data_IF_098641954126
#
_entry.id   IF_098641954126
#
_cell.length_a   1.000
_cell.length_b   1.000
_cell.length_c   1.000
_cell.angle_alpha   90.00
_cell.angle_beta   90.00
_cell.angle_gamma   90.00
#
_symmetry.space_group_name_H-M   'P 1'
#
loop_
_entity.id
_entity.type
_entity.pdbx_description
1 polymer ?
#
# COMPACT_ATOMS: atom_id res chain seq x y z
N UNK A 1 7.78 -3.51 -10.57
CA UNK A 1 6.87 -3.49 -9.94
C UNK A 1 7.15 -2.89 -8.47
N UNK A 2 6.26 -1.52 -8.04
CA UNK A 2 6.61 -1.75 -6.29
C UNK A 2 5.23 -1.26 -5.83
N UNK A 3 5.07 -1.86 -4.28
CA UNK A 3 4.36 -2.17 -3.73
C UNK A 3 4.78 -1.76 -2.02
N UNK A 4 5.87 -1.68 -1.76
CA UNK A 4 5.42 -1.24 -0.35
C UNK A 4 5.47 0.47 -0.06
N UNK A 5 4.66 0.00 1.39
CA UNK A 5 5.11 -1.25 1.97
C UNK A 5 3.54 -1.99 1.85
N UNK A 6 3.98 -3.56 1.83
CA UNK A 6 2.48 -4.24 1.46
C UNK A 6 2.11 -4.67 2.31
N UNK A 7 2.08 -4.06 3.32
CA UNK A 7 1.01 -4.20 5.11
C UNK A 7 0.27 -3.00 4.54
N UNK A 8 0.54 -1.69 3.99
CA UNK A 8 -0.38 -0.81 4.13
C UNK A 8 -1.17 -0.87 2.51
N UNK A 9 -0.65 -1.47 1.22
CA UNK A 9 -1.54 -1.53 -0.07
C UNK A 9 -2.50 -2.82 -0.27
N UNK A 10 -2.01 -3.18 0.36
CA UNK A 10 -3.17 -4.81 -0.20
C UNK A 10 -3.87 -5.11 1.23
N UNK A 11 -4.22 -4.20 2.42
CA UNK A 11 -5.26 -4.80 3.38
C UNK A 11 -6.45 -5.01 3.00
N UNK A 12 -6.73 -6.24 3.52
CA UNK A 12 -7.77 -6.99 3.53
C UNK A 12 -8.24 -7.93 2.41
N UNK A 13 -6.82 -8.37 1.25
CA UNK A 13 -7.43 -8.83 0.52
C UNK A 13 -6.69 -10.28 0.12
N UNK A 14 -7.50 -11.12 0.00
CA UNK A 14 -8.23 -12.63 0.27
C UNK A 14 -6.79 -13.64 -0.92
N UNK A 15 -6.09 -12.77 -1.61
CA UNK A 15 -5.03 -13.61 -2.44
C UNK A 15 -3.81 -13.51 -1.88
N UNK A 16 -3.02 -12.77 -0.37
CA UNK A 16 -1.80 -11.61 -0.75
C UNK A 16 -1.60 -12.83 0.86
N UNK A 17 -1.40 -14.06 0.81
CA UNK A 17 -0.85 -14.81 1.94
C UNK A 17 -1.68 -15.15 2.94
N UNK A 18 -1.18 -15.99 4.05
CA UNK A 18 -2.07 -16.13 5.25
C UNK A 18 -1.95 -15.09 5.96
N UNK A 19 -2.04 -13.40 6.23
CA UNK A 19 -1.47 -13.16 7.06
C UNK A 19 -2.40 -11.60 6.68
N UNK A 20 -2.35 -10.63 5.34
CA UNK A 20 -3.03 -9.53 5.04
C UNK A 20 -4.56 -10.12 4.48
N UNK A 21 -5.33 -11.25 4.43
CA UNK A 21 -6.76 -11.39 4.83
C UNK A 21 -7.31 -10.61 6.02
N UNK A 22 -6.69 -10.36 7.54
CA UNK A 22 -6.92 -10.23 8.30
C UNK A 22 -6.65 -8.50 8.92
N UNK A 23 -5.77 -8.11 7.77
CA UNK A 23 -5.60 -6.78 8.08
C UNK A 23 -6.52 -5.69 7.25
N UNK A 24 -6.95 -4.94 8.28
CA UNK A 24 -7.64 -3.63 7.43
C UNK A 24 -7.59 -2.52 8.64
N UNK A 25 -7.64 -1.37 7.75
CA UNK A 25 -7.95 -0.03 8.98
C UNK A 25 -6.55 0.47 9.14
N UNK A 26 -5.06 0.20 8.47
CA UNK A 26 -4.09 0.97 9.02
C UNK A 26 -4.09 2.18 7.81
N UNK A 27 -3.99 3.36 8.81
CA UNK A 27 -3.39 4.54 7.59
C UNK A 27 -2.51 4.55 6.94
N UNK A 28 -2.48 5.34 6.07
CA UNK A 28 -1.19 5.95 5.19
C UNK A 28 -1.42 7.01 5.20
N UNK A 29 0.43 7.76 6.00
CA UNK A 29 1.54 7.02 6.73
C UNK A 29 0.62 6.40 8.20
N UNK A 30 1.11 5.74 8.77
CA UNK A 30 0.91 4.67 9.90
C UNK A 30 0.57 5.85 11.31
N UNK A 31 1.56 6.92 10.98
CA UNK A 31 1.29 8.71 11.59
C UNK A 31 0.33 9.43 11.58
N UNK A 32 -0.91 9.68 10.58
CA UNK A 32 -1.89 9.60 9.85
C UNK A 32 -2.59 10.20 11.27
N UNK A 33 -2.87 9.61 11.97
CA UNK A 33 -3.38 9.16 12.98
C UNK A 33 -3.13 9.38 14.02
N UNK A 34 -3.64 9.90 15.27
CA UNK A 34 -3.39 9.88 16.73
C UNK A 34 -2.73 8.92 16.86
N UNK A 35 -1.66 7.96 18.10
CA UNK A 35 -1.12 7.01 18.78
C UNK A 35 -2.44 5.83 18.86
N UNK A 36 -3.24 6.75 19.85
CA UNK A 36 -4.56 6.10 20.27
C UNK A 36 -5.55 5.31 19.07
N UNK A 37 -6.11 6.41 18.11
CA UNK A 37 -6.88 5.59 16.95
C UNK A 37 -5.86 4.28 16.50
N UNK A 38 -4.61 4.54 16.15
CA UNK A 38 -3.83 3.63 15.62
C UNK A 38 -3.80 2.20 16.47
N UNK A 39 -3.76 2.61 17.49
CA UNK A 39 -3.95 1.30 18.39
C UNK A 39 -5.50 0.63 18.80
N UNK A 40 -6.12 1.43 18.55
CA UNK A 40 -7.89 0.92 18.34
C UNK A 40 -7.60 0.14 17.10
N UNK A 41 -7.31 0.28 15.87
CA UNK A 41 -6.75 -0.33 14.60
C UNK A 41 -6.81 -1.42 14.52
N UNK A 42 -5.08 -1.99 15.35
CA UNK A 42 -4.46 -2.64 15.63
C UNK A 42 -5.08 -3.78 16.72
N UNK A 43 -6.21 -3.11 18.10
CA UNK A 43 -6.92 -4.24 18.48
C UNK A 43 -7.69 -4.68 16.96
N UNK A 44 -8.44 -4.68 16.69
CA UNK A 44 -8.97 -4.84 15.86
C UNK A 44 -8.71 -5.76 15.04
N UNK A 45 -7.68 -5.87 13.89
CA UNK A 45 -6.78 -6.74 13.78
C UNK A 45 -6.51 -7.47 14.32
N UNK A 46 -5.44 -7.88 15.65
CA UNK A 46 -5.64 -8.71 16.51
C UNK A 46 -6.86 -9.80 17.17
N UNK A 47 -7.88 -8.47 17.18
CA UNK A 47 -9.34 -9.61 17.30
C UNK A 47 -9.54 -10.28 16.85
N UNK A 48 -9.33 -9.63 15.38
CA UNK A 48 -9.88 -10.27 14.06
C UNK A 48 -8.71 -12.04 13.92
N UNK A 49 -7.90 -11.78 14.36
CA UNK A 49 -6.80 -12.95 14.23
C UNK A 49 -6.74 -14.07 14.82
N UNK A 50 -7.38 -13.43 16.22
CA UNK A 50 -7.66 -14.40 17.11
C UNK A 50 -8.94 -15.31 17.09
N UNK A 51 -9.87 -14.48 16.49
CA UNK A 51 -11.06 -15.34 16.01
C UNK A 51 -11.08 -15.88 14.86
N UNK A 52 -10.62 -15.66 13.72
CA UNK A 52 -10.85 -16.40 12.49
C UNK A 52 -9.62 -17.08 11.97
N UNK A 53 -8.36 -16.87 12.59
CA UNK A 53 -7.41 -17.69 11.94
C UNK A 53 -7.44 -19.03 12.55
N UNK A 54 -6.87 -19.60 11.75
CA UNK A 54 -6.36 -21.07 12.38
C UNK A 54 -5.57 -21.05 13.82
N UNK A 55 -5.96 -22.01 15.04
CA UNK A 55 -5.63 -22.01 16.32
C UNK A 55 -4.02 -21.63 15.98
N UNK A 56 -3.29 -22.79 15.15
CA UNK A 56 -1.87 -23.04 14.94
C UNK A 56 -1.64 -21.97 14.40
N UNK A 57 -2.10 -20.73 13.88
CA UNK A 57 -0.73 -19.58 13.01
C UNK A 57 -1.50 -18.42 13.71
N UNK A 58 -2.31 -18.41 14.69
CA UNK A 58 -2.68 -16.93 15.70
C UNK A 58 -1.66 -16.49 16.01
N UNK A 59 -0.40 -17.38 16.84
CA UNK A 59 0.93 -16.64 17.74
C UNK A 59 1.21 -15.83 16.71
N UNK A 60 1.86 -16.78 15.29
CA UNK A 60 3.03 -16.41 14.00
C UNK A 60 2.35 -15.10 14.13
N UNK A 61 0.65 -14.73 13.37
CA UNK A 61 0.45 -13.63 12.25
C UNK A 61 0.41 -12.51 13.71
N UNK A 62 -0.05 -13.13 14.86
CA UNK A 62 0.08 -11.69 15.93
C UNK A 62 1.36 -11.24 15.99
N UNK A 63 2.41 -12.26 16.10
CA UNK A 63 4.12 -11.87 16.49
C UNK A 63 4.14 -10.94 14.33
N UNK A 64 3.96 -11.49 13.96
CA UNK A 64 4.32 -10.76 12.39
C UNK A 64 3.72 -9.73 12.00
N UNK A 65 2.92 -9.55 12.51
CA UNK A 65 1.66 -7.85 12.75
C UNK A 65 2.27 -7.09 13.44
N UNK A 66 3.00 -7.01 14.75
CA UNK A 66 4.14 -6.66 15.57
C UNK A 66 4.64 -6.63 14.58
N UNK A 67 5.98 -7.39 14.26
CA UNK A 67 7.06 -6.57 13.25
C UNK A 67 7.06 -5.84 12.23
N UNK A 68 5.81 -5.74 10.88
CA UNK A 68 5.19 -5.21 10.37
C UNK A 68 4.95 -3.85 10.63
N UNK A 69 4.38 -3.72 11.60
CA UNK A 69 4.16 -2.15 12.52
C UNK A 69 5.32 -1.34 13.07
N UNK A 70 6.42 -2.57 13.22
CA UNK A 70 7.53 -1.91 14.02
C UNK A 70 8.22 -1.20 12.68
N UNK A 71 8.59 -2.09 11.89
CA UNK A 71 8.82 -2.13 10.31
C UNK A 71 8.81 -0.68 9.94
N UNK A 72 7.78 -0.10 10.23
CA UNK A 72 6.85 1.23 9.73
C UNK A 72 6.39 2.48 10.81
N UNK A 73 6.44 2.49 11.75
CA UNK A 73 6.24 2.80 13.10
C UNK A 73 6.71 4.68 13.22
N UNK A 74 7.65 4.89 11.99
CA UNK A 74 8.11 6.30 11.97
C UNK A 74 8.42 6.41 10.48
N UNK A 75 8.19 8.09 10.55
CA UNK A 75 7.82 8.49 8.95
C UNK A 75 9.78 8.00 8.33
N UNK A 76 10.81 8.02 9.14
CA UNK A 76 11.59 7.49 8.61
C UNK A 76 11.92 6.39 7.80
N UNK A 77 11.59 5.02 8.65
CA UNK A 77 11.61 3.82 8.40
C UNK A 77 10.34 3.72 7.48
N UNK A 78 9.37 4.42 6.98
CA UNK A 78 8.41 4.26 5.92
C UNK A 78 8.87 5.12 4.68
N UNK A 79 9.96 6.09 5.03
CA UNK A 79 10.65 6.58 3.89
C UNK A 79 11.68 5.55 3.21
N UNK A 80 12.28 4.89 4.27
CA UNK A 80 13.74 3.78 3.83
C UNK A 80 13.00 2.64 3.16
N UNK A 81 11.69 2.24 3.33
CA UNK A 81 10.88 1.06 3.22
C UNK A 81 10.43 1.48 1.57
N UNK A 82 10.20 2.54 1.78
CA UNK A 82 9.29 3.25 -0.27
C UNK A 82 10.69 3.13 -1.00
N UNK A 83 11.54 4.07 -0.11
CA UNK A 83 12.79 4.99 -1.77
C UNK A 83 13.90 3.56 -1.47
N UNK A 84 13.60 1.96 -0.90
CA UNK A 84 14.63 1.22 -1.03
C UNK A 84 14.25 0.19 -2.92
N UNK A 85 13.08 0.43 -3.22
CA UNK A 85 13.39 -0.30 -4.46
C UNK A 85 13.46 0.29 -5.52
N UNK A 86 13.99 1.70 -5.52
CA UNK A 86 13.83 2.61 -5.98
C UNK A 86 15.95 2.93 -6.61
N UNK A 87 16.09 2.81 -5.89
CA UNK A 87 17.46 3.13 -5.14
C UNK A 87 18.12 1.47 -5.57
N UNK A 88 17.37 0.50 -5.52
CA UNK A 88 18.50 -0.67 -6.08
C UNK A 88 18.13 -0.62 -7.60
N UNK A 89 16.99 -0.44 -8.17
CA UNK A 89 17.06 -0.44 -9.31
C UNK A 89 17.44 0.83 -9.91
N UNK A 90 17.79 1.88 -9.47
CA UNK A 90 18.73 2.59 -10.16
C UNK A 90 20.64 2.22 -9.69
N UNK A 91 20.76 1.76 -8.73
CA UNK A 91 22.14 1.01 -8.68
C UNK A 91 22.71 0.05 -9.89
N UNK A 92 21.53 -1.05 -10.08
CA UNK A 92 21.28 -1.47 -11.26
C UNK A 92 21.40 -1.40 -12.58
N UNK A 93 21.12 -0.19 -12.79
CA UNK A 93 20.46 0.42 -14.10
C UNK A 93 22.25 1.00 -14.48
N UNK A 94 22.88 1.96 -13.16
CA UNK A 94 23.83 2.86 -13.20
C UNK A 94 25.03 1.51 -13.93
N UNK A 95 25.11 0.09 -13.50
CA UNK A 95 26.22 -0.89 -13.13
C UNK A 95 25.67 -1.73 -14.70
N UNK A 96 24.62 -1.56 -15.46
CA UNK A 96 24.61 -1.89 -16.28
C UNK A 96 24.07 -0.66 -17.87
N UNK A 97 24.39 0.72 -17.53
CA UNK A 97 24.58 1.34 -18.69
C UNK A 97 23.41 1.93 -19.25
N UNK A 98 22.09 1.45 -18.56
CA UNK A 98 20.88 1.73 -18.72
C UNK A 98 20.31 3.13 -18.11
N UNK A 99 19.95 4.08 -19.62
CA UNK A 99 19.09 5.58 -18.49
C UNK A 99 18.10 5.65 -18.11
N UNK A 100 18.27 6.26 -17.39
CA UNK A 100 16.38 6.40 -16.25
C UNK A 100 15.26 6.01 -17.32
N UNK A 101 15.46 7.03 -18.29
CA UNK A 101 14.33 7.44 -18.91
C UNK A 101 13.39 5.87 -19.52
N UNK A 102 14.62 4.69 -19.67
CA UNK A 102 14.39 3.35 -20.20
C UNK A 102 13.90 2.36 -19.29
N UNK A 103 13.69 3.19 -18.03
CA UNK A 103 13.06 2.26 -16.68
C UNK A 103 11.24 2.37 -16.61
N UNK A 104 10.67 1.43 -16.24
CA UNK A 104 8.95 1.73 -16.21
C UNK A 104 8.77 1.04 -14.88
N UNK A 105 8.09 2.20 -14.42
CA UNK A 105 7.41 0.85 -13.02
C UNK A 105 6.11 1.34 -13.25
N UNK A 106 6.28 -0.30 -13.89
CA UNK A 106 4.80 -0.66 -14.46
C UNK A 106 3.42 -0.58 -13.69
N UNK A 107 3.90 -1.05 -12.12
CA UNK A 107 2.56 -0.96 -10.97
C UNK A 107 3.05 -0.61 -10.12
N UNK A 108 2.25 -0.21 -9.40
CA UNK A 108 1.94 0.28 -8.39
C UNK A 108 0.57 0.73 -7.82
N UNK A 109 -0.11 1.01 -6.24
CA UNK A 109 -1.36 1.56 -5.86
C UNK A 109 -1.52 0.75 -4.58
N UNK A 110 -2.58 1.31 -4.57
CA UNK A 110 -3.22 0.79 -2.95
C UNK A 110 -4.74 0.23 -3.21
N UNK A 111 -4.95 -0.58 -2.68
CA UNK A 111 -6.20 -1.36 -2.84
C UNK A 111 -7.46 -0.16 -2.44
N UNK A 112 -8.50 -0.24 -2.90
CA UNK A 112 -9.97 0.34 -2.68
C UNK A 112 -10.84 -0.61 -1.81
N UNK A 113 -10.81 -1.87 -2.27
CA UNK A 113 -11.40 -2.64 -1.53
C UNK A 113 -11.28 -3.96 -1.68
N UNK A 114 -11.45 -4.81 -1.07
CA UNK A 114 -10.85 -6.74 -1.95
C UNK A 114 -12.54 -7.31 -1.89
N UNK A 115 -12.64 -7.73 -3.10
CA UNK A 115 -13.92 -8.34 -3.29
C UNK A 115 -14.94 -9.38 -2.57
N UNK A 116 -15.97 -9.17 -1.82
CA UNK A 116 -16.43 -9.73 -0.76
C UNK A 116 -15.92 -9.20 1.03
N UNK A 117 -14.99 -8.07 1.09
CA UNK A 117 -14.99 -7.91 2.10
C UNK A 117 -15.49 -6.24 2.16
N UNK A 118 -16.40 -5.76 3.14
CA UNK A 118 -17.25 -4.61 3.61
C UNK A 118 -16.26 -3.54 3.54
N UNK A 119 -14.64 -3.54 3.57
CA UNK A 119 -14.06 -2.85 3.79
C UNK A 119 -13.41 -1.72 2.57
N UNK A 120 -13.89 -0.38 2.76
CA UNK A 120 -13.46 0.53 2.10
C UNK A 120 -12.19 1.27 2.44
N UNK A 121 -10.68 1.36 1.69
CA UNK A 121 -9.91 1.99 1.89
C UNK A 121 -10.02 3.91 2.21
N UNK A 122 -9.58 4.53 2.93
CA UNK A 122 -10.08 5.86 2.83
C UNK A 122 -9.26 6.46 1.28
N UNK A 123 -10.41 7.10 0.66
CA UNK A 123 -9.58 7.18 -0.43
C UNK A 123 -7.98 8.78 -0.37
N UNK A 124 -8.19 9.16 0.99
CA UNK A 124 -6.94 10.02 0.83
C UNK A 124 -5.84 9.44 1.21
N UNK A 125 -6.14 8.25 2.10
CA UNK A 125 -4.54 7.42 2.05
C UNK A 125 -4.47 6.64 0.84
N UNK A 126 -4.79 6.25 -0.01
CA UNK A 126 -4.73 6.05 -1.27
C UNK A 126 -3.93 6.82 -3.03
N UNK A 127 -4.63 8.63 -2.10
CA UNK A 127 -4.64 9.45 -3.02
C UNK A 127 -2.98 10.05 -2.54
N UNK A 128 -2.62 9.78 -1.27
CA UNK A 128 -1.18 10.12 -0.44
C UNK A 128 -0.07 9.04 -0.96
N UNK A 129 -0.84 7.65 -0.98
CA UNK A 129 0.17 6.85 -1.27
C UNK A 129 0.71 7.10 -2.61
N UNK A 130 0.15 7.17 -3.84
CA UNK A 130 -0.03 7.11 -5.09
C UNK A 130 0.96 8.57 -5.51
N UNK A 131 1.02 9.83 -4.74
CA UNK A 131 1.92 10.67 -4.79
C UNK A 131 2.97 10.34 -4.62
N UNK A 132 3.53 9.76 -3.54
CA UNK A 132 4.11 9.73 -2.95
C UNK A 132 5.11 8.65 -3.62
N UNK A 133 4.63 7.96 -4.60
CA UNK A 133 5.44 6.65 -5.28
C UNK A 133 5.76 7.73 -6.77
N UNK A 134 4.56 8.29 -7.23
CA UNK A 134 4.94 9.24 -8.64
C UNK A 134 6.04 10.07 -8.14
N UNK A 135 6.21 10.42 -7.31
CA UNK A 135 7.33 11.32 -6.40
C UNK A 135 8.30 11.14 -6.68
N UNK A 136 8.70 9.55 -6.21
CA UNK A 136 9.85 9.21 -6.44
C UNK A 136 10.30 8.49 -8.06
N UNK A 137 9.21 8.09 -8.40
CA UNK A 137 9.54 7.21 -9.64
C UNK A 137 9.86 8.64 -10.63
N UNK A 138 9.68 9.72 -10.26
CA UNK A 138 10.00 11.13 -11.28
C UNK A 138 11.22 11.55 -11.26
N UNK A 139 11.65 11.60 -9.29
CA UNK A 139 12.59 11.99 -8.93
C UNK A 139 13.64 10.82 -9.53
N UNK A 140 13.72 9.76 -9.85
CA UNK A 140 14.60 8.72 -10.45
C UNK A 140 14.49 8.99 -11.66
N UNK A 141 13.46 9.79 -12.81
CA UNK A 141 13.36 9.83 -14.08
C UNK A 141 12.66 8.59 -14.63
N UNK A 142 12.19 7.78 -13.81
CA UNK A 142 11.34 6.63 -14.25
C UNK A 142 9.92 6.64 -15.06
N UNK A 143 9.73 6.24 -16.16
CA UNK A 143 8.18 6.63 -16.24
C UNK A 143 7.49 5.51 -15.18
N UNK A 144 6.32 5.35 -15.30
CA UNK A 144 5.15 4.82 -13.91
C UNK A 144 3.77 4.34 -14.47
N UNK A 145 3.12 3.99 -14.28
CA UNK A 145 1.92 3.32 -14.41
C UNK A 145 1.15 2.99 -13.19
N UNK A 146 0.02 3.26 -13.10
CA UNK A 146 -1.00 3.42 -11.56
C UNK A 146 -1.50 1.74 -11.98
N UNK A 147 -1.83 1.09 -10.64
CA UNK A 147 -2.65 0.08 -11.15
C UNK A 147 -3.80 0.57 -9.96
N UNK A 148 -5.21 0.28 -10.17
CA UNK A 148 -5.47 -0.02 -11.91
C UNK A 148 -7.30 0.89 -12.39
N UNK A 149 -7.41 1.13 -13.29
CA UNK A 149 -8.52 1.57 -14.19
C UNK A 149 -9.43 0.92 -13.18
N UNK A 150 -9.61 -0.23 -12.77
CA UNK A 150 -11.28 -1.22 -12.01
C UNK A 150 -10.58 -1.71 -11.35
N UNK A 151 -11.93 -2.40 -10.83
CA UNK A 151 -11.82 -3.73 -9.52
C UNK A 151 -10.88 -3.08 -8.07
N UNK A 152 -10.40 -4.21 -7.60
CA UNK A 152 -10.12 -4.15 -6.61
C UNK A 152 -8.92 -2.65 -5.92
N UNK A 153 -8.30 -2.35 -6.86
CA UNK A 153 -7.73 -1.18 -6.76
C UNK A 153 -7.85 0.30 -7.84
N UNK A 154 -8.99 -0.05 -8.43
CA UNK A 154 -9.93 0.73 -9.33
C UNK A 154 -9.62 1.87 -9.14
N UNK A 155 -9.20 3.43 -9.88
CA UNK A 155 -8.97 4.58 -9.75
C UNK A 155 -9.84 5.35 -10.02
N UNK A 156 -10.73 4.48 -11.29
CA UNK A 156 -11.53 5.24 -12.44
C UNK A 156 -13.04 4.68 -12.00
N UNK A 157 -13.26 3.09 -11.95
CA UNK A 157 -14.07 2.09 -11.88
C UNK A 157 -14.13 1.31 -10.33
N UNK A 158 -14.80 1.13 -9.53
CA UNK A 158 -14.82 0.48 -8.36
C UNK A 158 -15.31 -0.95 -8.81
N UNK A 159 -16.25 -1.97 -8.08
CA UNK A 159 -16.69 -2.68 -8.51
C UNK A 159 -18.25 -2.71 -9.05
N UNK A 160 -18.88 -3.83 -9.59
CA UNK A 160 -20.21 -3.51 -10.09
C UNK A 160 -20.83 -2.38 -10.97
N UNK A 161 -20.04 -1.67 -11.68
CA UNK A 161 -20.00 -0.66 -12.51
C UNK A 161 -20.28 0.60 -11.51
N UNK A 162 -20.14 0.63 -10.35
CA UNK A 162 -19.50 2.08 -9.44
C UNK A 162 -18.40 2.91 -9.70
N UNK A 163 -18.67 3.56 -9.43
CA UNK A 163 -17.17 4.61 -9.89
C UNK A 163 -16.27 4.84 -8.11
N UNK A 164 -15.28 5.05 -8.67
CA UNK A 164 -14.17 4.97 -7.53
C UNK A 164 -14.18 6.31 -6.97
N UNK A 165 -13.24 6.73 -5.70
CA UNK A 165 -14.01 7.76 -5.67
C UNK A 165 -12.16 8.80 -6.16
N UNK A 166 -13.19 10.07 -6.82
CA UNK A 166 -12.10 10.65 -7.26
C UNK A 166 -10.09 11.33 -6.79
N UNK A 167 -10.11 11.31 -5.59
CA UNK A 167 -8.97 11.43 -4.81
C UNK A 167 -7.84 11.08 -5.25
N UNK A 168 -7.99 9.93 -6.22
CA UNK A 168 -6.39 9.45 -6.55
C UNK A 168 -5.64 10.10 -7.89
N UNK A 169 -7.37 10.23 -8.90
CA UNK A 169 -7.22 10.55 -10.64
C UNK A 169 -6.96 12.15 -10.28
N UNK A 170 -7.40 12.75 -9.14
CA UNK A 170 -7.17 14.08 -9.00
C UNK A 170 -5.79 14.53 -8.49
N UNK A 171 -5.15 13.73 -7.34
CA UNK A 171 -4.17 13.60 -7.26
C UNK A 171 -2.83 13.48 -8.88
N UNK A 172 -3.55 12.40 -9.24
CA UNK A 172 -2.58 12.16 -10.56
C UNK A 172 -2.46 13.57 -11.48
N UNK A 173 -3.73 13.84 -11.76
CA UNK A 173 -4.24 15.00 -12.83
C UNK A 173 -3.38 16.57 -12.24
N UNK A 174 -3.52 16.44 -11.16
CA UNK A 174 -2.64 18.15 -10.45
C UNK A 174 -1.08 17.88 -10.23
N UNK A 175 -0.47 16.81 -11.17
CA UNK A 175 1.11 16.57 -11.60
C UNK A 175 0.83 17.47 -12.59
N UNK A 176 1.88 18.30 -12.56
CA UNK A 176 2.24 19.22 -13.95
C UNK A 176 3.47 19.14 -15.02
#
# INVERSE_FOLDING_TARGET
HSYEPFLLTHQGATWAGDFIPYVTGLPYPLSAVPRAQLEAVLDRIRARIKAEAPWARQSGLLAYLYEQVASLDTDEKLRETMDAPFTRVEAWAKANGIKPENITLGEFGMIRQEYGNPYVMPAEYRAAYVRDVIARAEAHGFSWSVWSYGGAFGIVDAFAGDKAEPDVMDAIRSLH
#
